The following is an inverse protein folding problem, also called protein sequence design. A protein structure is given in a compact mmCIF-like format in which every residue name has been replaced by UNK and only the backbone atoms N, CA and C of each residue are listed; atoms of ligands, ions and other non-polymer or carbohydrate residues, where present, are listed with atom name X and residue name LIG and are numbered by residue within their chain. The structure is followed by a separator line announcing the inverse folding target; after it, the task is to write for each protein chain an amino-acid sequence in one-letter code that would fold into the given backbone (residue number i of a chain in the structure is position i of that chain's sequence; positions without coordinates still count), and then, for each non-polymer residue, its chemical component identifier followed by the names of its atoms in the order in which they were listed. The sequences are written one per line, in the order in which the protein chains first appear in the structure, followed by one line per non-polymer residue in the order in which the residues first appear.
data_IF_734845700334
#
_entry.id   IF_734845700334
#
_cell.length_a   1.000
_cell.length_b   1.000
_cell.length_c   1.000
_cell.angle_alpha   90.00
_cell.angle_beta   90.00
_cell.angle_gamma   90.00
#
_symmetry.space_group_name_H-M   'P 1'
#
loop_
_entity.id
_entity.type
_entity.pdbx_description
1 polymer ?
#
# COMPACT_ATOMS: atom_id res chain seq x y z
N UNK A 1 -6.34 -2.86 22.77
CA UNK A 1 -6.40 -4.12 22.32
C UNK A 1 -5.83 -4.34 20.61
N UNK A 2 -4.76 -4.79 20.82
CA UNK A 2 -4.06 -5.77 20.06
C UNK A 2 -4.69 -6.51 18.90
N UNK A 3 -4.98 -6.15 18.01
CA UNK A 3 -6.22 -7.02 16.88
C UNK A 3 -4.24 -7.81 16.22
N UNK A 4 -4.25 -9.11 16.57
CA UNK A 4 -3.33 -9.77 15.80
C UNK A 4 -4.45 -10.70 14.99
N UNK A 5 -4.44 -10.05 14.03
CA UNK A 5 -5.40 -10.83 12.65
C UNK A 5 -4.76 -12.39 12.07
N UNK A 6 -5.61 -13.31 12.10
CA UNK A 6 -5.08 -14.53 11.65
C UNK A 6 -4.81 -14.42 10.68
N UNK A 7 -2.86 -14.21 10.61
CA UNK A 7 -2.37 -13.74 9.32
C UNK A 7 -1.40 -15.50 8.80
N UNK A 8 -2.34 -15.86 7.71
CA UNK A 8 -1.98 -17.10 6.85
C UNK A 8 -0.73 -16.80 5.84
N UNK A 9 -0.07 -15.68 6.25
CA UNK A 9 1.23 -15.52 5.82
C UNK A 9 2.56 -15.65 6.08
N UNK A 10 1.76 -16.55 7.31
CA UNK A 10 3.23 -16.49 8.42
C UNK A 10 4.60 -17.71 8.15
N UNK A 11 4.06 -18.62 6.90
CA UNK A 11 4.89 -19.12 5.94
C UNK A 11 6.15 -18.50 5.01
N UNK A 12 5.52 -17.16 4.93
CA UNK A 12 6.71 -16.20 4.02
C UNK A 12 7.15 -15.29 4.83
N UNK A 13 8.45 -14.86 4.52
CA UNK A 13 9.29 -14.33 4.92
C UNK A 13 9.34 -12.84 4.57
N UNK A 14 9.70 -12.32 5.44
CA UNK A 14 9.57 -10.54 5.50
C UNK A 14 9.67 -9.60 4.38
N UNK A 15 10.99 -10.20 3.89
CA UNK A 15 11.36 -9.93 2.09
C UNK A 15 10.25 -9.92 1.53
N UNK A 16 9.71 -11.04 1.48
CA UNK A 16 8.78 -11.32 0.12
C UNK A 16 7.58 -10.93 0.48
N UNK A 17 6.89 -10.85 2.07
CA UNK A 17 5.95 -9.96 2.10
C UNK A 17 6.18 -8.36 1.66
N UNK A 18 7.32 -7.44 1.79
CA UNK A 18 7.39 -6.30 1.42
C UNK A 18 7.40 -6.28 -0.11
N UNK A 19 8.13 -7.27 -1.00
CA UNK A 19 7.94 -7.20 -2.06
C UNK A 19 6.40 -7.78 -2.71
N UNK A 20 5.70 -8.30 -2.43
CA UNK A 20 4.20 -8.10 -2.69
C UNK A 20 3.81 -7.24 -2.09
N UNK A 21 3.81 -5.90 -1.38
CA UNK A 21 3.26 -4.53 -1.00
C UNK A 21 3.68 -3.80 -1.69
N UNK A 22 4.84 -3.95 -1.78
CA UNK A 22 5.65 -3.11 -3.10
C UNK A 22 4.92 -3.26 -4.44
N UNK A 23 4.49 -4.18 -4.96
CA UNK A 23 3.92 -5.04 -6.07
C UNK A 23 2.23 -4.58 -5.94
N UNK A 24 1.77 -4.78 -4.68
CA UNK A 24 0.57 -4.11 -4.85
C UNK A 24 0.55 -2.79 -5.28
N UNK A 25 1.44 -1.89 -4.34
CA UNK A 25 1.07 -0.63 -4.58
C UNK A 25 1.28 0.37 -5.79
N UNK A 26 2.35 -1.02 -6.78
CA UNK A 26 3.45 -0.42 -7.82
C UNK A 26 1.68 -0.63 -9.31
N UNK A 27 0.89 -1.69 -9.04
CA UNK A 27 0.16 -1.93 -9.35
C UNK A 27 -1.85 -1.50 -9.60
N UNK A 28 -1.73 -0.97 -8.68
CA UNK A 28 -2.48 -0.01 -7.66
C UNK A 28 -2.62 1.47 -8.21
N UNK A 29 -1.26 1.95 -8.13
CA UNK A 29 -0.88 3.20 -9.02
C UNK A 29 -0.56 3.24 -10.28
N UNK A 30 -0.43 2.42 -10.98
CA UNK A 30 -0.27 2.23 -12.62
C UNK A 30 -1.93 2.22 -13.19
N UNK A 31 -2.47 1.15 -12.50
CA UNK A 31 -4.17 0.83 -12.87
C UNK A 31 -4.60 2.32 -12.69
N UNK A 32 -4.73 3.29 -11.23
CA UNK A 32 -5.00 4.63 -11.30
C UNK A 32 -4.60 5.47 -12.39
N UNK A 33 -3.32 5.48 -12.69
CA UNK A 33 -2.47 6.74 -13.95
C UNK A 33 -3.47 6.17 -15.61
N UNK A 34 -3.60 4.93 -15.38
CA UNK A 34 -3.99 4.49 -16.85
C UNK A 34 -5.31 4.87 -16.91
N UNK A 35 -6.63 4.92 -15.91
CA UNK A 35 -7.67 5.22 -15.83
C UNK A 35 -7.43 6.97 -16.16
N UNK A 36 -6.96 7.44 -15.62
CA UNK A 36 -6.63 8.96 -15.55
C UNK A 36 -6.44 9.32 -16.86
N UNK A 37 -5.49 9.27 -17.29
CA UNK A 37 -4.80 9.02 -19.16
C UNK A 37 -6.02 8.64 -20.06
N UNK A 38 -6.61 7.59 -19.43
CA UNK A 38 -7.72 7.50 -20.39
C UNK A 38 -9.23 8.23 -20.81
N UNK A 39 -9.32 8.60 -19.21
CA UNK A 39 -10.36 9.61 -19.37
C UNK A 39 -9.90 10.73 -19.94
N UNK A 40 -8.36 12.03 -20.03
CA UNK A 40 -8.39 12.55 -20.63
C UNK A 40 -8.31 12.41 -21.90
N UNK A 41 -7.88 11.72 -22.40
CA UNK A 41 -8.07 10.83 -23.62
C UNK A 41 -9.09 10.73 -25.11
N UNK A 42 -10.72 10.91 -24.03
CA UNK A 42 -12.29 10.91 -24.51
C UNK A 42 -12.34 12.33 -24.96
N UNK A 43 -11.50 13.14 -25.71
CA UNK A 43 -12.22 14.35 -26.06
C UNK A 43 -13.19 13.47 -27.75
N UNK A 44 -13.23 12.66 -28.08
CA UNK A 44 -13.61 12.45 -29.31
C UNK A 44 -14.29 10.61 -29.41
N UNK A 45 -16.06 10.90 -29.73
CA UNK A 45 -16.95 10.55 -30.21
C UNK A 45 -17.04 9.13 -29.87
N UNK A 46 -16.36 8.20 -29.62
CA UNK A 46 -16.69 6.84 -28.61
C UNK A 46 -16.48 6.64 -26.95
N UNK A 47 -17.78 6.93 -26.61
CA UNK A 47 -18.08 6.76 -25.44
C UNK A 47 -18.32 5.21 -24.80
N UNK A 48 -16.98 4.33 -25.03
CA UNK A 48 -16.91 3.46 -24.29
C UNK A 48 -17.10 4.00 -22.73
N UNK A 49 -18.04 3.60 -21.87
CA UNK A 49 -17.54 3.69 -20.31
C UNK A 49 -16.20 2.95 -19.89
N UNK A 50 -15.17 4.42 -19.31
CA UNK A 50 -14.18 4.03 -18.61
C UNK A 50 -15.12 3.63 -17.23
N UNK A 51 -14.55 2.64 -16.76
CA UNK A 51 -15.01 1.86 -15.47
C UNK A 51 -13.90 2.59 -14.61
N UNK A 52 -14.20 3.62 -13.57
CA UNK A 52 -13.06 3.56 -12.62
C UNK A 52 -12.49 2.66 -11.37
N UNK A 53 -11.28 2.31 -11.84
CA UNK A 53 -10.93 0.94 -11.36
C UNK A 53 -11.41 1.27 -9.69
N UNK A 54 -11.57 0.04 -8.76
CA UNK A 54 -11.44 0.34 -7.35
C UNK A 54 -10.68 1.18 -6.77
N UNK A 55 -10.72 1.85 -5.64
CA UNK A 55 -9.68 2.55 -4.94
C UNK A 55 -9.36 1.59 -3.73
N UNK A 56 -9.06 -0.10 -4.17
CA UNK A 56 -8.56 -1.12 -2.66
C UNK A 56 -7.46 -0.52 -2.02
N UNK A 57 -6.34 0.09 -2.30
CA UNK A 57 -5.43 0.45 -1.65
C UNK A 57 -5.70 1.98 -1.05
N UNK A 58 -7.03 2.70 -1.30
CA UNK A 58 -6.79 3.95 -0.37
C UNK A 58 -8.11 3.07 0.91
N UNK A 59 -8.63 2.34 0.32
CA UNK A 59 -9.37 1.52 0.94
C UNK A 59 -8.76 1.40 2.33
N UNK A 60 -7.81 0.83 1.77
CA UNK A 60 -7.01 -0.42 2.65
C UNK A 60 -5.85 0.78 3.95
N UNK A 61 -5.85 1.83 3.13
CA UNK A 61 -4.74 2.37 3.81
C UNK A 61 -5.42 3.43 5.14
N UNK A 62 -6.84 3.51 4.67
CA UNK A 62 -7.83 3.95 5.93
C UNK A 62 -8.29 3.08 7.20
N UNK A 63 -7.79 2.29 6.87
CA UNK A 63 -8.20 0.79 7.98
C UNK A 63 -6.56 0.44 8.90
N UNK A 64 -5.59 0.79 8.34
CA UNK A 64 -4.12 0.95 9.04
C UNK A 64 -4.54 1.87 10.30
N UNK A 65 -3.60 1.28 11.53
CA UNK A 65 -2.85 2.23 12.23
C UNK A 65 -2.42 3.56 11.12
N UNK A 66 -2.23 4.63 12.32
CA UNK A 66 -1.83 5.89 12.10
C UNK A 66 -0.38 5.79 11.48
N UNK A 67 0.24 4.69 12.28
CA UNK A 67 1.89 4.33 12.60
C UNK A 67 1.96 3.28 11.35
N UNK A 68 1.00 2.66 10.89
CA UNK A 68 1.71 1.57 9.78
C UNK A 68 0.99 2.64 8.66
N UNK A 69 -0.10 2.76 8.68
CA UNK A 69 -0.31 3.86 7.69
C UNK A 69 1.24 5.05 7.10
N UNK A 70 1.78 5.64 7.71
CA UNK A 70 2.95 6.47 7.45
C UNK A 70 4.08 5.44 7.20
N UNK A 71 4.01 4.35 7.80
CA UNK A 71 5.14 3.26 7.20
C UNK A 71 4.71 3.04 5.62
N UNK A 72 3.44 2.79 5.26
CA UNK A 72 2.99 2.10 4.05
C UNK A 72 3.22 3.31 3.13
N UNK A 73 3.14 4.72 3.51
CA UNK A 73 2.83 5.57 2.82
C UNK A 73 4.30 5.76 1.89
N UNK A 74 5.28 6.00 3.12
CA UNK A 74 6.78 6.50 3.04
C UNK A 74 7.24 5.46 2.23
N UNK A 75 7.52 4.31 2.79
CA UNK A 75 8.33 2.94 2.26
C UNK A 75 7.98 2.25 0.86
N UNK A 76 6.55 2.40 0.77
CA UNK A 76 5.92 1.70 -0.27
C UNK A 76 5.56 2.41 -1.02
N UNK A 77 4.85 3.40 -1.37
CA UNK A 77 3.96 4.79 -2.00
C UNK A 77 4.83 5.67 -2.85
N UNK A 78 5.33 6.10 -1.50
CA UNK A 78 6.59 7.94 -2.24
C UNK A 78 7.34 7.70 -1.93
N UNK A 79 7.91 6.16 -2.63
CA UNK A 79 9.39 5.44 -2.69
C UNK A 79 10.60 7.06 -3.23
N UNK A 80 11.42 6.98 -2.14
CA UNK A 80 12.83 8.26 -2.89
C UNK A 80 12.52 9.49 -2.90
N UNK A 81 12.18 9.73 -1.23
CA UNK A 81 12.29 11.29 -1.04
C UNK A 81 13.36 11.53 0.10
N UNK A 82 13.02 10.35 1.09
CA UNK A 82 14.56 10.58 1.97
C UNK A 82 14.18 8.93 2.37
N UNK A 83 15.39 8.48 2.66
CA UNK A 83 16.26 7.27 2.91
C UNK A 83 15.89 7.07 4.45
N UNK A 84 16.33 7.74 5.12
CA UNK A 84 16.17 8.17 6.35
C UNK A 84 14.99 8.89 7.40
N UNK A 85 14.04 8.68 6.57
CA UNK A 85 12.76 9.51 7.31
C UNK A 85 12.28 8.97 8.25
N UNK A 86 12.46 7.94 8.54
CA UNK A 86 12.30 7.07 9.62
C UNK A 86 12.63 7.20 11.14
N UNK A 87 14.13 8.24 10.82
CA UNK A 87 14.64 8.45 11.95
C UNK A 87 14.51 9.85 13.00
N UNK A 88 13.34 10.13 12.32
CA UNK A 88 12.17 11.59 12.71
C UNK A 88 11.30 11.03 13.89
N UNK A 89 10.85 9.94 13.54
CA UNK A 89 9.79 9.05 14.16
C UNK A 89 10.14 8.08 15.33
N UNK A 90 11.08 6.96 14.74
CA UNK A 90 11.52 5.95 14.98
C UNK A 90 13.15 5.94 15.74
N UNK A 91 13.51 4.94 16.16
CA UNK A 91 15.01 4.39 17.23
C UNK A 91 15.21 3.05 15.89
N UNK A 92 15.59 3.09 15.05
CA UNK A 92 16.08 2.23 13.63
C UNK A 92 15.90 0.81 14.03
N UNK A 93 15.93 0.04 15.12
CA UNK A 93 15.67 -1.51 15.95
C UNK A 93 14.09 -1.79 16.51
N UNK A 94 13.34 -0.38 16.72
CA UNK A 94 12.13 -0.14 16.75
C UNK A 94 11.90 -0.03 15.03
N UNK A 95 11.74 0.62 14.24
CA UNK A 95 11.81 1.02 12.74
C UNK A 95 11.08 -0.42 12.05
N UNK A 96 12.52 -1.32 12.18
CA UNK A 96 11.74 -2.78 11.10
C UNK A 96 11.18 -3.33 11.93
N UNK A 97 10.68 -3.63 13.64
CA UNK A 97 9.93 -3.91 13.86
C UNK A 97 7.94 -3.36 13.61
N UNK A 98 7.96 -1.82 13.65
CA UNK A 98 6.76 -1.32 12.78
C UNK A 98 6.75 -1.31 11.71
N UNK A 99 7.79 -1.73 10.71
CA UNK A 99 7.71 -1.96 9.39
C UNK A 99 7.25 -3.17 8.99
N UNK A 100 7.37 -4.43 10.16
CA UNK A 100 7.07 -5.88 9.87
C UNK A 100 5.41 -5.46 10.19
N UNK A 101 4.75 -4.70 10.96
CA UNK A 101 3.23 -5.28 11.85
C UNK A 101 2.78 -4.62 10.47
N UNK A 102 3.42 -3.44 10.05
CA UNK A 102 2.39 -2.58 9.12
C UNK A 102 2.46 -3.74 7.53
N UNK A 103 3.47 -3.77 7.22
CA UNK A 103 3.18 -5.14 5.69
C UNK A 103 2.53 -6.07 5.98
N UNK A 104 2.07 -6.32 7.45
CA UNK A 104 1.22 -7.93 8.16
C UNK A 104 0.08 -7.11 7.73
N UNK A 105 0.01 -6.21 8.77
CA UNK A 105 -1.80 -5.45 8.44
C UNK A 105 -2.44 -4.91 7.58
N UNK A 106 -1.59 -4.47 6.46
CA UNK A 106 -1.77 -4.15 4.93
C UNK A 106 -2.12 -5.11 4.31
N UNK A 107 -1.28 -6.64 4.60
CA UNK A 107 -1.44 -7.71 3.78
C UNK A 107 -2.84 -7.86 4.41
N UNK A 108 -3.38 -8.26 5.34
CA UNK A 108 -4.18 -8.35 5.78
C UNK A 108 -5.88 -7.54 5.51
N UNK A 109 -5.94 -6.74 5.64
CA UNK A 109 -6.95 -5.78 5.18
C UNK A 109 -7.22 -5.88 3.88
N UNK A 110 -5.61 -6.03 2.84
CA UNK A 110 -5.51 -5.94 1.32
C UNK A 110 -6.52 -7.48 0.77
N UNK A 111 -6.20 -8.24 1.52
CA UNK A 111 -6.82 -9.91 1.50
C UNK A 111 -8.15 -10.36 1.46
N UNK A 112 -8.31 -9.39 2.65
CA UNK A 112 -9.61 -9.58 3.39
C UNK A 112 -10.80 -8.74 3.97
N UNK A 113 -10.79 -7.23 2.57
CA UNK A 113 -11.45 -6.28 2.94
C UNK A 113 -11.92 -6.20 1.43
#
# INVERSE_FOLDING_TARGET
MTFLPRNYLKQMSNKEKYKIVQGICNVEKANKQSYLLAKQSKSGYIKEAVLEPDNKLERVLNLLEETNKLIIENDFINKYTDKDWYEQYFCKSSYYKHKNNAVEEFLYYYLNS
#
